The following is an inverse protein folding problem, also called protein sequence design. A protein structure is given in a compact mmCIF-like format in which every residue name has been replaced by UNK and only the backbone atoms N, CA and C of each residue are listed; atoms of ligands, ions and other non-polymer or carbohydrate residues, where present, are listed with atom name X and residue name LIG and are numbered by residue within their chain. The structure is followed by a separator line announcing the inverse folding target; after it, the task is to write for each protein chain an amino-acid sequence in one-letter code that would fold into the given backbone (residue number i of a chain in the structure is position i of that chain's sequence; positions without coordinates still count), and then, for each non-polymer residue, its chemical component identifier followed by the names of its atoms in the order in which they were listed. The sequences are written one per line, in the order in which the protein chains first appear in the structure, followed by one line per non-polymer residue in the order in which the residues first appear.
data_IF_514856315521
#
_entry.id   IF_514856315521
#
_cell.length_a   1.000
_cell.length_b   1.000
_cell.length_c   1.000
_cell.angle_alpha   90.00
_cell.angle_beta   90.00
_cell.angle_gamma   90.00
#
_symmetry.space_group_name_H-M   'P 1'
#
loop_
_entity.id
_entity.type
_entity.pdbx_description
1 polymer ?
#
# COMPACT_ATOMS: atom_id res chain seq x y z
N UNK A 1 -5.88 12.67 -24.50
CA UNK A 1 -5.92 13.23 -23.43
C UNK A 1 -6.12 12.24 -22.37
N UNK A 2 -5.79 11.88 -21.14
CA UNK A 2 -6.11 11.51 -19.95
C UNK A 2 -7.32 11.51 -19.07
N UNK A 3 -8.11 10.79 -19.02
CA UNK A 3 -9.31 10.93 -18.52
C UNK A 3 -9.32 11.44 -17.40
N UNK A 4 -10.82 12.15 -16.96
CA UNK A 4 -10.48 12.49 -15.41
C UNK A 4 -10.47 11.42 -14.27
N UNK A 5 -10.96 10.31 -14.59
CA UNK A 5 -10.96 9.09 -13.45
C UNK A 5 -9.15 8.51 -13.61
N UNK A 6 -8.66 8.49 -14.82
CA UNK A 6 -7.37 7.81 -15.04
C UNK A 6 -6.33 8.44 -14.42
N UNK A 7 -6.71 10.52 -14.16
CA UNK A 7 -5.91 11.36 -13.39
C UNK A 7 -5.76 10.55 -12.00
N UNK A 8 -7.29 11.18 -11.08
CA UNK A 8 -8.04 10.70 -10.19
C UNK A 8 -7.07 9.17 -9.43
N UNK A 9 -7.33 7.94 -10.14
CA UNK A 9 -6.13 6.65 -10.25
C UNK A 9 -5.20 6.80 -9.96
N UNK A 10 -4.67 7.59 -10.90
CA UNK A 10 -2.79 7.39 -10.98
C UNK A 10 -2.46 8.27 -9.53
N UNK A 11 -3.12 9.50 -9.10
CA UNK A 11 -2.86 10.13 -7.87
C UNK A 11 -2.94 9.35 -6.46
N UNK A 12 -4.61 8.64 -6.76
CA UNK A 12 -4.69 7.70 -5.64
C UNK A 12 -3.53 6.87 -5.56
N UNK A 13 -3.20 6.15 -6.13
CA UNK A 13 -2.18 4.94 -6.29
C UNK A 13 -1.06 5.32 -5.70
N UNK A 14 -0.41 7.02 -6.33
CA UNK A 14 0.59 7.59 -5.96
C UNK A 14 0.59 8.08 -4.37
N UNK A 15 -0.60 8.58 -3.93
CA UNK A 15 -0.45 8.71 -2.54
C UNK A 15 -0.50 7.51 -1.63
N UNK A 16 -1.07 6.35 -1.72
CA UNK A 16 -1.14 5.29 -1.17
C UNK A 16 0.04 4.74 -1.16
N UNK A 17 0.73 5.01 -1.84
CA UNK A 17 2.28 3.77 -2.08
C UNK A 17 3.26 5.09 -1.85
N UNK A 18 3.23 6.15 -1.72
CA UNK A 18 3.68 7.44 -0.87
C UNK A 18 3.48 7.02 0.97
N UNK A 19 2.32 7.00 1.46
CA UNK A 19 1.44 6.71 2.66
C UNK A 19 2.38 5.74 3.22
N UNK A 20 2.01 4.36 2.62
CA UNK A 20 2.62 3.15 2.75
C UNK A 20 3.96 2.93 3.04
N UNK A 21 4.98 3.42 1.84
CA UNK A 21 6.44 3.25 2.09
C UNK A 21 7.06 4.16 2.90
N UNK A 22 6.71 5.16 3.16
CA UNK A 22 7.40 6.46 4.21
C UNK A 22 6.81 6.43 5.15
N UNK A 23 5.46 6.15 5.68
CA UNK A 23 4.78 5.90 6.80
C UNK A 23 5.63 4.72 7.79
N UNK A 24 5.60 3.62 6.64
CA UNK A 24 5.82 2.22 7.64
C UNK A 24 7.38 2.35 7.86
N UNK A 25 8.03 2.96 7.00
CA UNK A 25 10.06 2.70 7.01
C UNK A 25 10.45 3.01 8.40
N UNK A 26 9.92 4.30 9.12
CA UNK A 26 10.27 4.59 10.17
C UNK A 26 9.81 3.86 11.55
N UNK A 27 8.81 2.92 11.26
CA UNK A 27 7.91 2.60 11.83
C UNK A 27 9.18 0.96 12.45
N UNK A 28 9.62 0.70 10.71
CA UNK A 28 10.27 -0.56 10.88
C UNK A 28 11.88 -0.14 11.55
N UNK A 29 12.40 0.91 11.28
CA UNK A 29 13.77 1.54 11.63
C UNK A 29 13.59 1.50 13.26
N UNK A 30 12.84 2.20 13.69
CA UNK A 30 12.19 2.52 15.58
C UNK A 30 12.09 0.67 15.99
N UNK A 31 11.04 -0.13 15.40
CA UNK A 31 10.99 -1.58 15.70
C UNK A 31 12.61 -2.52 15.56
N UNK A 32 13.39 -2.12 14.66
CA UNK A 32 14.61 -2.81 14.86
C UNK A 32 15.57 -2.23 16.02
N UNK A 33 15.38 -1.17 16.21
CA UNK A 33 16.38 -0.09 17.20
C UNK A 33 16.35 -0.79 18.72
N UNK A 34 14.84 -0.28 18.76
CA UNK A 34 14.30 -0.54 19.82
C UNK A 34 13.67 -2.15 20.61
N UNK A 35 13.55 -2.75 19.88
CA UNK A 35 13.12 -4.27 19.67
C UNK A 35 11.37 -3.99 20.74
N UNK A 36 11.11 -2.62 19.74
CA UNK A 36 9.29 -2.32 20.06
C UNK A 36 8.81 -1.73 19.62
N UNK A 37 7.62 -1.45 19.48
CA UNK A 37 7.00 -0.31 18.03
C UNK A 37 6.22 0.24 18.94
N UNK A 38 6.56 1.48 17.95
CA UNK A 38 6.79 3.20 18.55
C UNK A 38 5.01 2.78 18.77
N UNK A 39 4.91 3.75 20.21
CA UNK A 39 3.78 3.84 20.36
C UNK A 39 3.13 5.61 20.24
N UNK A 40 2.12 5.61 19.52
CA UNK A 40 1.48 6.86 19.07
C UNK A 40 0.94 7.37 20.15
N UNK A 41 0.81 8.51 21.08
CA UNK A 41 0.10 9.12 22.35
C UNK A 41 -0.12 8.65 22.70
N UNK A 42 0.71 7.28 23.28
CA UNK A 42 1.23 6.66 24.20
C UNK A 42 0.00 5.31 24.53
N UNK A 43 -0.93 5.79 23.69
CA UNK A 43 -2.10 4.57 23.85
C UNK A 43 -2.06 3.72 22.91
N UNK A 44 -1.42 4.02 21.09
CA UNK A 44 -2.05 3.68 20.48
C UNK A 44 -0.69 2.82 19.93
N UNK A 45 -0.52 1.37 19.81
CA UNK A 45 0.71 0.98 18.77
C UNK A 45 1.05 1.10 17.59
N UNK A 46 1.78 1.40 17.45
CA UNK A 46 1.84 1.88 15.61
C UNK A 46 2.32 0.38 14.77
N UNK A 47 1.63 0.43 14.08
CA UNK A 47 1.61 -1.02 12.80
C UNK A 47 1.26 -2.13 13.91
N UNK A 48 0.43 -2.55 15.17
CA UNK A 48 -0.38 -3.41 15.38
C UNK A 48 -0.78 -3.75 15.02
N UNK A 49 -1.25 -5.32 15.21
CA UNK A 49 -2.19 -5.99 14.12
C UNK A 49 -1.92 -7.50 14.91
N UNK A 50 -1.89 -8.15 13.89
CA UNK A 50 -1.99 -9.71 14.10
C UNK A 50 -0.40 -10.12 13.81
N UNK A 51 0.10 -9.46 12.76
CA UNK A 51 1.64 -9.83 12.68
C UNK A 51 2.40 -9.51 14.09
N UNK A 52 2.26 -9.10 14.86
CA UNK A 52 2.53 -8.52 16.14
C UNK A 52 2.60 -9.86 17.03
N UNK A 53 1.72 -10.94 16.69
CA UNK A 53 1.46 -12.66 17.57
C UNK A 53 2.54 -12.89 17.43
N UNK A 54 3.08 -13.18 16.26
CA UNK A 54 3.85 -14.03 14.98
C UNK A 54 5.43 -13.32 15.22
N UNK A 55 5.67 -12.75 16.10
CA UNK A 55 6.90 -11.95 16.89
C UNK A 55 7.64 -10.88 16.57
N UNK A 56 8.34 -9.87 17.09
CA UNK A 56 8.93 -9.27 16.13
C UNK A 56 9.88 -8.89 14.89
N UNK A 57 10.40 -9.59 14.80
CA UNK A 57 11.61 -10.48 13.63
C UNK A 57 10.40 -10.61 12.48
N UNK A 58 9.18 -11.60 12.37
CA UNK A 58 8.05 -11.31 11.49
C UNK A 58 7.40 -10.49 10.82
N UNK A 59 7.00 -9.44 12.30
CA UNK A 59 6.47 -8.16 11.62
C UNK A 59 7.76 -7.04 11.12
N UNK A 60 8.69 -7.34 11.39
CA UNK A 60 9.64 -6.24 10.90
C UNK A 60 9.85 -6.98 8.95
N UNK A 61 9.91 -8.05 8.87
CA UNK A 61 10.01 -8.64 7.59
C UNK A 61 8.81 -8.54 6.61
N UNK A 62 7.46 -9.04 7.32
CA UNK A 62 6.27 -8.50 6.62
C UNK A 62 6.09 -7.22 6.70
N UNK A 63 6.87 -6.18 7.33
CA UNK A 63 6.33 -4.92 6.86
C UNK A 63 7.62 -4.24 5.60
N UNK A 64 8.77 -4.96 5.49
CA UNK A 64 9.81 -4.59 4.25
C UNK A 64 9.02 -5.46 3.51
N UNK A 65 8.51 -6.64 3.12
CA UNK A 65 7.61 -6.81 1.98
C UNK A 65 6.77 -6.01 1.95
N UNK A 66 6.07 -5.20 2.78
CA UNK A 66 4.85 -4.64 1.98
C UNK A 66 4.92 -3.11 1.92
N UNK A 67 6.37 -2.52 2.05
CA UNK A 67 7.30 -1.71 1.53
C UNK A 67 7.42 -1.68 0.30
N UNK A 68 8.07 -3.25 -0.18
CA UNK A 68 8.69 -3.29 -1.26
C UNK A 68 7.15 -3.23 -2.40
N UNK A 69 6.09 -4.38 -1.69
CA UNK A 69 4.84 -3.93 -2.15
C UNK A 69 4.46 -2.86 -2.69
N UNK A 70 4.82 -1.99 -1.84
CA UNK A 70 4.09 -0.44 -1.90
C UNK A 70 4.62 0.17 -3.27
N UNK A 71 5.85 0.04 -3.25
CA UNK A 71 7.02 0.85 -4.12
C UNK A 71 6.78 0.08 -5.46
N UNK A 72 6.40 -0.87 -5.67
CA UNK A 72 6.00 -1.34 -6.97
C UNK A 72 4.46 -0.57 -7.58
N UNK A 73 4.08 -0.36 -6.78
CA UNK A 73 2.85 0.96 -7.12
C UNK A 73 3.50 1.78 -7.74
N UNK A 74 4.65 2.49 -7.74
CA UNK A 74 4.96 3.63 -8.26
C UNK A 74 5.46 3.29 -9.94
N UNK A 75 5.86 2.05 -10.05
CA UNK A 75 5.52 1.14 -11.35
C UNK A 75 4.39 1.18 -11.96
N UNK A 76 3.50 0.84 -10.96
CA UNK A 76 2.10 0.42 -11.95
C UNK A 76 1.78 1.73 -12.37
N UNK A 77 1.40 2.87 -11.11
CA UNK A 77 1.02 3.72 -11.51
C UNK A 77 1.97 4.57 -12.83
N UNK A 78 3.02 4.56 -13.11
CA UNK A 78 4.04 5.11 -14.81
C UNK A 78 2.79 4.11 -15.56
N UNK A 79 2.58 2.94 -15.34
CA UNK A 79 2.06 2.19 -16.36
C UNK A 79 1.05 2.31 -16.52
N UNK A 80 0.18 2.90 -15.42
CA UNK A 80 -1.23 3.37 -15.73
C UNK A 80 -0.98 4.83 -16.50
N UNK A 81 -0.28 5.71 -16.21
CA UNK A 81 -0.09 6.91 -17.02
C UNK A 81 0.09 6.85 -18.10
N UNK A 82 0.38 5.73 -18.80
CA UNK A 82 0.95 5.42 -20.29
C UNK A 82 -0.04 4.71 -20.85
N UNK A 83 -1.38 4.34 -20.34
CA UNK A 83 -2.22 3.45 -20.27
C UNK A 83 -2.35 2.19 -21.16
N UNK A 84 -1.00 1.42 -20.28
CA UNK A 84 -0.73 0.08 -20.45
C UNK A 84 -1.69 -1.13 -19.60
N UNK A 85 -1.94 -1.57 -20.23
CA UNK A 85 -2.74 -2.70 -19.27
C UNK A 85 -2.13 -3.13 -18.34
N UNK A 86 -0.87 -3.47 -18.56
CA UNK A 86 0.27 -4.24 -17.32
C UNK A 86 -0.10 -3.42 -16.31
N UNK A 87 -0.23 -1.58 -16.25
CA UNK A 87 -0.34 -1.22 -15.55
C UNK A 87 -1.85 -1.66 -14.15
N UNK A 88 -2.79 -1.71 -14.92
CA UNK A 88 -3.95 -2.28 -14.29
C UNK A 88 -4.15 -3.30 -13.40
N UNK A 89 -3.25 -4.34 -14.49
CA UNK A 89 -3.00 -5.93 -13.74
C UNK A 89 -2.45 -5.76 -12.75
N UNK A 90 -1.10 -5.30 -12.56
CA UNK A 90 0.02 -5.17 -11.95
C UNK A 90 -0.85 -4.60 -10.77
N UNK A 91 -1.38 -3.36 -10.71
CA UNK A 91 -1.86 -2.78 -9.39
C UNK A 91 -2.79 -3.64 -9.16
N UNK A 92 -3.71 -4.31 -9.72
CA UNK A 92 -4.79 -5.08 -9.20
C UNK A 92 -4.65 -6.13 -8.17
N UNK A 93 -3.01 -7.00 -8.49
CA UNK A 93 -2.31 -8.01 -7.98
C UNK A 93 -1.80 -7.40 -6.47
N UNK A 94 -1.09 -5.99 -6.88
CA UNK A 94 -0.75 -4.87 -5.70
C UNK A 94 -1.90 -4.89 -4.45
N UNK A 95 -2.90 -4.57 -4.77
CA UNK A 95 -4.18 -4.34 -3.92
C UNK A 95 -4.15 -5.52 -3.80
N UNK A 96 -4.47 -6.47 -3.74
CA UNK A 96 -5.09 -8.20 -3.43
C UNK A 96 -3.61 -8.52 -2.32
N UNK A 97 -2.93 -8.20 -2.65
CA UNK A 97 -0.92 -8.35 -1.73
C UNK A 97 -1.52 -7.17 -1.22
N UNK A 98 -1.89 -6.32 -0.93
CA UNK A 98 -1.88 -5.24 0.02
C UNK A 98 -2.60 -5.62 1.21
N UNK A 99 -3.66 -6.09 0.69
CA UNK A 99 -4.74 -6.80 1.68
C UNK A 99 -4.59 -7.26 2.83
N UNK A 100 -3.65 -8.55 2.71
CA UNK A 100 -2.97 -9.44 3.15
C UNK A 100 -2.11 -8.37 4.55
N UNK A 101 -1.75 -7.60 3.95
CA UNK A 101 -1.09 -6.60 5.02
C UNK A 101 -1.37 -5.75 5.70
N UNK A 102 -2.87 -4.88 5.13
CA UNK A 102 -3.88 -4.03 5.81
C UNK A 102 -3.97 -4.88 7.08
N UNK A 103 -5.04 -6.09 6.81
CA UNK A 103 -5.16 -6.65 8.02
C UNK A 103 -4.33 -7.21 8.75
N UNK A 104 -2.97 -7.56 8.39
CA UNK A 104 -2.04 -8.19 9.52
C UNK A 104 -1.32 -6.99 10.42
N UNK A 105 -1.57 -5.41 9.97
CA UNK A 105 -1.22 -4.57 10.36
C UNK A 105 -1.96 -3.59 11.18
N UNK A 106 -3.55 -3.93 11.13
CA UNK A 106 -4.86 -3.29 11.68
C UNK A 106 -4.29 -2.18 10.80
N UNK A 107 -4.52 -1.51 9.69
CA UNK A 107 -4.20 -0.87 8.61
C UNK A 107 -5.83 -0.36 8.36
N UNK A 108 -6.10 0.76 9.04
CA UNK A 108 -7.28 1.21 8.75
C UNK A 108 -7.75 1.86 7.37
N UNK A 109 -6.76 2.84 7.11
CA UNK A 109 -7.04 3.52 5.98
C UNK A 109 -6.71 2.69 4.29
N UNK A 110 -6.31 1.32 4.82
CA UNK A 110 -5.74 0.22 3.41
C UNK A 110 -7.28 0.03 2.20
N UNK A 111 -8.49 -0.18 2.96
CA UNK A 111 -9.99 -0.54 2.08
C UNK A 111 -10.57 0.62 1.84
N UNK A 112 -9.96 1.81 2.18
CA UNK A 112 -10.31 3.40 2.46
C UNK A 112 -9.83 3.76 1.27
N UNK A 113 -7.92 3.92 0.46
CA UNK A 113 -7.56 3.92 -0.18
C UNK A 113 -7.89 2.77 -1.77
N UNK A 114 -8.07 1.90 -1.16
CA UNK A 114 -8.09 0.68 -1.86
C UNK A 114 -9.44 0.51 -2.95
N UNK A 115 -10.49 0.28 -2.21
CA UNK A 115 -11.62 0.02 -3.00
C UNK A 115 -11.77 1.24 -3.92
N UNK A 116 -11.68 2.19 -4.36
CA UNK A 116 -11.96 3.44 -4.64
C UNK A 116 -10.81 3.18 -6.30
N UNK A 117 -9.34 2.76 -6.02
CA UNK A 117 -8.60 2.36 -7.09
C UNK A 117 -9.32 1.04 -7.87
N UNK A 118 -9.59 -0.07 -6.88
CA UNK A 118 -10.34 -0.60 -7.69
C UNK A 118 -11.62 -0.09 -9.05
N UNK A 119 -12.07 0.50 -8.48
CA UNK A 119 -13.50 1.05 -8.94
C UNK A 119 -13.33 1.55 -10.14
N UNK A 120 -11.72 2.37 -10.38
CA UNK A 120 -11.63 3.43 -10.91
C UNK A 120 -10.53 2.42 -12.27
N UNK A 121 -10.19 1.50 -11.64
CA UNK A 121 -9.86 0.76 -12.84
C UNK A 121 -10.48 -0.19 -13.30
N UNK A 122 -11.85 -0.26 -12.84
CA UNK A 122 -12.44 -0.67 -13.87
C UNK A 122 -13.23 0.34 -14.51
N UNK A 123 -13.56 1.37 -14.69
CA UNK A 123 -13.88 2.46 -15.21
C UNK A 123 -13.09 2.97 -16.11
N UNK A 124 -12.04 2.92 -15.67
CA UNK A 124 -10.87 2.99 -17.01
C UNK A 124 -10.32 1.71 -17.96
N UNK A 125 -11.64 0.86 -17.79
CA UNK A 125 -10.56 -0.73 -18.26
C UNK A 125 -10.58 -0.72 -19.74
N UNK A 126 -11.25 0.04 -20.43
CA UNK A 126 -11.43 -0.08 -21.88
C UNK A 126 -10.55 1.07 -22.49
N UNK A 127 -9.96 1.58 -21.84
CA UNK A 127 -8.81 3.23 -22.24
C UNK A 127 -7.82 2.39 -22.38
N UNK A 128 -7.69 1.07 -21.86
CA UNK A 128 -5.98 0.58 -21.54
C UNK A 128 -5.62 -0.16 -22.49
N UNK A 129 -4.43 -0.30 -23.52
CA UNK A 129 -3.71 -0.80 -24.64
C UNK A 129 -2.62 -2.18 -24.28
#
# INVERSE_FOLDING_TARGET
MHSPQLKALVILVVIEALISTLGILPILQYAFTHKSLPTIAGIIKALSGPFEALGLNTLIVAGLVFVAASSLKFLAAYWLWNLRMDGAVLQLILLGVSSIFWYGFAVPYGPLLGIPQVILIALAWGSFK
#
